data_IF_114264624791
#
_entry.id   IF_114264624791
#
_cell.length_a   1.000
_cell.length_b   1.000
_cell.length_c   1.000
_cell.angle_alpha   90.00
_cell.angle_beta   90.00
_cell.angle_gamma   90.00
#
_symmetry.space_group_name_H-M   'P 1'
#
loop_
_entity.id
_entity.type
_entity.pdbx_description
1 polymer ?
#
# COMPACT_ATOMS: atom_id res chain seq x y z
N UNK A 1 -22.99 -24.35 16.33
CA UNK A 1 -22.15 -24.94 15.50
C UNK A 1 -23.45 -25.89 14.49
N UNK A 2 -24.58 -26.22 14.85
CA UNK A 2 -26.13 -26.91 13.85
C UNK A 2 -26.21 -26.08 13.20
N UNK A 3 -26.49 -24.81 13.14
CA UNK A 3 -27.30 -24.08 12.55
C UNK A 3 -25.84 -23.00 11.14
N UNK A 4 -24.54 -23.13 11.45
CA UNK A 4 -23.91 -23.19 10.72
C UNK A 4 -23.95 -24.30 9.75
N UNK A 5 -23.49 -25.37 9.74
CA UNK A 5 -24.07 -26.88 8.85
C UNK A 5 -25.42 -26.64 7.85
N UNK A 6 -26.33 -26.40 8.88
CA UNK A 6 -27.76 -26.35 8.25
C UNK A 6 -27.14 -25.30 7.13
N UNK A 7 -26.87 -23.97 7.88
CA UNK A 7 -26.92 -22.89 6.39
C UNK A 7 -25.44 -23.37 5.22
N UNK A 8 -24.43 -23.95 5.79
CA UNK A 8 -23.82 -24.77 4.42
C UNK A 8 -24.44 -25.81 3.63
N UNK A 9 -25.17 -26.10 3.97
CA UNK A 9 -25.98 -27.15 3.04
C UNK A 9 -27.08 -26.59 2.53
N UNK A 10 -27.78 -25.81 3.15
CA UNK A 10 -28.69 -24.66 2.19
C UNK A 10 -28.05 -24.02 1.09
N UNK A 11 -26.77 -23.55 1.45
CA UNK A 11 -26.14 -22.68 0.14
C UNK A 11 -25.33 -24.12 -0.83
N UNK A 12 -25.06 -25.30 -0.67
CA UNK A 12 -24.65 -26.27 -1.49
C UNK A 12 -25.85 -26.64 -2.05
N UNK A 13 -26.97 -26.70 -1.59
CA UNK A 13 -28.21 -27.53 -2.24
C UNK A 13 -29.15 -26.33 -3.08
N UNK A 14 -28.62 -24.72 -2.74
CA UNK A 14 -28.87 -23.73 -3.45
C UNK A 14 -28.20 -23.04 -4.43
N UNK A 15 -27.11 -23.91 -4.50
CA UNK A 15 -26.07 -23.67 -5.90
C UNK A 15 -26.68 -23.39 -7.33
N UNK A 16 -28.11 -24.27 -7.23
CA UNK A 16 -28.67 -24.24 -8.55
C UNK A 16 -29.56 -23.51 -8.54
N UNK A 17 -29.85 -22.47 -7.70
CA UNK A 17 -30.84 -21.31 -7.98
C UNK A 17 -30.82 -20.38 -7.63
N UNK A 18 -29.55 -20.22 -7.24
CA UNK A 18 -28.52 -19.17 -7.38
C UNK A 18 -27.95 -18.12 -8.76
N UNK A 19 -27.93 -19.37 -9.60
CA UNK A 19 -28.18 -18.81 -11.24
C UNK A 19 -29.10 -17.80 -11.95
N UNK A 20 -30.39 -17.50 -11.20
CA UNK A 20 -31.28 -16.64 -11.92
C UNK A 20 -30.77 -15.26 -11.18
N UNK A 21 -29.62 -14.98 -10.72
CA UNK A 21 -29.26 -13.44 -10.60
C UNK A 21 -28.23 -12.91 -11.15
N UNK A 22 -28.33 -12.27 -12.41
CA UNK A 22 -27.39 -12.56 -13.74
C UNK A 22 -26.08 -12.01 -12.95
N UNK A 23 -24.77 -12.53 -13.87
CA UNK A 23 -23.51 -12.09 -13.35
C UNK A 23 -23.55 -10.60 -13.94
N UNK A 24 -23.10 -9.42 -13.34
CA UNK A 24 -22.62 -8.50 -14.14
C UNK A 24 -20.83 -8.56 -14.79
N UNK A 25 -21.48 -8.28 -15.75
CA UNK A 25 -19.87 -8.35 -16.73
C UNK A 25 -18.90 -7.68 -16.03
N UNK A 26 -17.75 -8.12 -15.61
CA UNK A 26 -16.40 -7.90 -15.07
C UNK A 26 -15.98 -7.02 -15.99
N UNK A 27 -15.11 -6.10 -15.38
CA UNK A 27 -13.97 -4.88 -16.30
C UNK A 27 -12.88 -5.76 -16.59
N UNK A 28 -12.25 -6.26 -17.63
CA UNK A 28 -11.41 -6.44 -17.79
C UNK A 28 -10.07 -6.09 -17.09
N UNK A 29 -9.88 -5.67 -16.60
CA UNK A 29 -8.71 -4.96 -15.91
C UNK A 29 -8.83 -5.52 -14.69
N UNK A 30 -9.54 -5.94 -14.06
CA UNK A 30 -10.09 -6.97 -12.69
C UNK A 30 -8.76 -8.11 -12.65
N UNK A 31 -8.34 -8.62 -14.04
CA UNK A 31 -7.76 -9.68 -14.34
C UNK A 31 -6.11 -9.22 -14.99
N UNK A 32 -6.32 -8.23 -15.23
CA UNK A 32 -4.49 -7.51 -15.65
C UNK A 32 -3.69 -7.47 -14.62
N UNK A 33 -2.40 -7.75 -15.03
CA UNK A 33 -1.52 -6.91 -14.31
C UNK A 33 -1.16 -5.76 -14.76
N UNK A 34 -0.74 -4.85 -13.44
CA UNK A 34 0.07 -3.59 -14.07
C UNK A 34 0.15 -2.87 -15.12
N UNK A 35 1.33 -3.24 -15.78
CA UNK A 35 1.59 -3.14 -17.22
C UNK A 35 0.06 -3.44 -18.32
N UNK A 36 -0.76 -4.46 -18.04
CA UNK A 36 -1.66 -4.46 -18.75
C UNK A 36 -2.62 -3.92 -18.49
N UNK A 37 -2.76 -3.09 -17.57
CA UNK A 37 -3.72 -2.08 -17.37
C UNK A 37 -3.56 -0.62 -17.64
N UNK A 38 -2.05 -0.84 -17.94
CA UNK A 38 -1.49 0.65 -18.26
C UNK A 38 -1.59 1.01 -19.99
N UNK A 39 -0.98 -0.32 -20.69
CA UNK A 39 -1.22 -0.49 -21.74
C UNK A 39 -3.08 -0.67 -22.54
N UNK A 40 -4.22 -0.75 -21.85
CA UNK A 40 -4.89 -1.33 -22.07
C UNK A 40 -6.00 0.15 -21.74
N UNK A 41 -5.08 1.30 -21.24
CA UNK A 41 -6.00 2.56 -21.90
C UNK A 41 -5.28 3.19 -22.64
N UNK A 42 -3.86 2.77 -23.29
CA UNK A 42 -2.97 3.21 -24.54
C UNK A 42 -2.06 4.09 -24.41
N UNK A 43 -1.68 3.83 -22.83
CA UNK A 43 -0.50 4.53 -22.19
C UNK A 43 1.21 3.44 -22.27
N UNK A 44 2.22 4.25 -22.83
CA UNK A 44 3.22 3.13 -22.38
C UNK A 44 3.68 2.71 -21.52
N UNK A 45 3.90 1.07 -21.14
CA UNK A 45 4.60 0.69 -19.46
C UNK A 45 5.64 0.19 -19.62
N UNK A 46 6.07 0.38 -18.70
CA UNK A 46 7.64 -0.60 -18.78
C UNK A 46 8.13 -0.65 -17.62
N UNK A 47 8.56 -1.65 -17.00
CA UNK A 47 8.40 -2.37 -16.14
C UNK A 47 10.23 -2.28 -15.55
N UNK A 48 10.76 -2.11 -14.45
CA UNK A 48 12.18 -2.24 -14.27
C UNK A 48 12.06 -3.04 -12.90
N UNK A 49 13.53 -3.73 -12.68
CA UNK A 49 13.62 -4.56 -11.50
C UNK A 49 14.69 -3.75 -10.61
N UNK A 50 14.37 -2.97 -9.18
CA UNK A 50 15.21 -2.71 -8.40
C UNK A 50 15.19 -3.62 -7.63
N UNK A 51 16.67 -3.76 -7.18
CA UNK A 51 17.42 -4.40 -6.06
C UNK A 51 17.44 -3.75 -4.54
N UNK A 52 17.56 -3.91 -3.88
CA UNK A 52 17.43 -3.63 -2.16
C UNK A 52 18.65 -3.56 -1.99
N UNK A 53 19.24 -2.64 -1.10
CA UNK A 53 20.49 -3.26 -0.03
C UNK A 53 20.59 -4.52 0.55
N UNK A 54 19.39 -4.81 1.36
CA UNK A 54 19.42 -5.87 1.18
C UNK A 54 18.49 -7.13 0.50
N UNK A 55 18.57 -7.46 -0.97
CA UNK A 55 18.14 -8.16 -1.42
C UNK A 55 16.78 -8.55 -1.95
N UNK A 56 16.00 -7.48 -1.93
CA UNK A 56 14.78 -7.99 -1.69
C UNK A 56 14.64 -7.41 -3.48
N UNK A 57 13.62 -7.95 -4.44
CA UNK A 57 13.48 -7.24 -5.78
C UNK A 57 12.64 -6.64 -6.03
N UNK A 58 12.50 -5.33 -6.33
CA UNK A 58 11.11 -4.77 -6.62
C UNK A 58 10.65 -4.54 -8.26
N UNK A 59 9.45 -4.74 -8.49
CA UNK A 59 8.87 -4.01 -9.74
C UNK A 59 8.37 -2.63 -9.64
N UNK A 60 9.36 -2.15 -10.23
CA UNK A 60 8.98 -0.76 -10.29
C UNK A 60 8.14 -0.34 -12.00
N UNK A 61 6.90 0.23 -11.83
CA UNK A 61 6.82 0.57 -13.04
C UNK A 61 6.44 1.81 -13.60
N UNK A 62 6.21 2.04 -14.85
CA UNK A 62 6.48 3.66 -15.59
C UNK A 62 5.93 4.13 -16.71
N UNK A 63 5.27 4.98 -16.48
CA UNK A 63 4.33 5.80 -17.96
C UNK A 63 5.25 6.67 -17.53
N UNK A 64 5.92 6.56 -19.33
CA UNK A 64 6.88 7.62 -19.19
C UNK A 64 6.25 9.60 -20.09
N UNK A 65 5.36 9.07 -20.81
CA UNK A 65 4.38 9.94 -21.32
C UNK A 65 3.47 9.81 -21.62
N UNK A 66 2.53 10.96 -21.59
CA UNK A 66 0.81 10.87 -21.65
C UNK A 66 0.84 10.69 -23.31
N UNK A 67 -0.36 9.88 -23.38
CA UNK A 67 -0.54 9.11 -24.55
C UNK A 67 -0.44 9.65 -26.10
N UNK A 68 -0.90 11.23 -26.33
CA UNK A 68 -0.57 11.63 -27.27
C UNK A 68 0.27 13.18 -26.72
N UNK A 69 1.59 12.82 -26.56
CA UNK A 69 2.45 13.01 -25.74
C UNK A 69 3.93 12.32 -26.62
N UNK A 70 3.98 11.27 -27.16
CA UNK A 70 5.03 10.42 -27.84
C UNK A 70 6.25 11.41 -28.01
N UNK A 71 6.41 12.69 -29.29
CA UNK A 71 6.97 13.17 -29.70
C UNK A 71 8.10 14.16 -28.68
N UNK A 72 7.32 14.70 -27.93
CA UNK A 72 8.44 15.75 -27.09
C UNK A 72 9.77 15.53 -26.51
N UNK A 73 10.17 15.66 -27.18
CA UNK A 73 12.03 15.86 -26.79
C UNK A 73 12.84 16.17 -25.72
N UNK A 74 12.00 16.77 -24.65
CA UNK A 74 12.49 17.73 -23.53
C UNK A 74 12.30 16.30 -22.40
N UNK A 75 13.21 16.67 -21.63
CA UNK A 75 13.53 15.75 -20.22
C UNK A 75 12.41 16.21 -18.96
N UNK A 76 11.33 14.94 -18.65
CA UNK A 76 10.56 15.03 -18.20
C UNK A 76 10.75 15.13 -16.49
N UNK A 77 9.86 16.43 -15.79
CA UNK A 77 10.21 16.09 -14.13
C UNK A 77 9.64 14.72 -14.18
N UNK A 78 10.62 13.91 -12.94
CA UNK A 78 10.25 12.68 -12.56
C UNK A 78 9.14 12.73 -11.43
N UNK A 79 7.37 11.71 -11.09
CA UNK A 79 6.97 11.46 -10.06
C UNK A 79 7.48 10.16 -10.18
N UNK A 80 7.12 9.94 -8.13
CA UNK A 80 6.92 8.70 -7.70
C UNK A 80 6.35 8.71 -6.91
N UNK A 81 5.29 7.70 -7.34
CA UNK A 81 4.26 7.70 -6.50
C UNK A 81 3.97 6.52 -5.97
N UNK A 82 3.62 6.13 -4.55
CA UNK A 82 3.70 5.42 -3.31
C UNK A 82 2.65 4.96 -2.54
N UNK A 83 2.18 4.03 -2.88
CA UNK A 83 1.12 3.09 -2.03
C UNK A 83 1.10 2.78 -0.93
N UNK A 84 -0.10 2.48 -0.20
CA UNK A 84 -0.46 2.11 1.42
C UNK A 84 -0.29 1.05 1.52
N UNK A 85 -0.71 0.56 2.87
CA UNK A 85 -0.43 -0.68 3.85
C UNK A 85 -1.71 -1.47 2.77
N UNK A 86 -0.80 -2.66 2.79
CA UNK A 86 -1.59 -3.90 1.96
C UNK A 86 -1.82 -4.15 0.75
N UNK A 87 -1.93 -2.46 -0.18
CA UNK A 87 -2.20 -2.09 -1.53
C UNK A 87 -0.66 -2.37 -2.31
N UNK A 88 -0.67 -1.66 -3.56
CA UNK A 88 0.01 -1.49 -4.68
C UNK A 88 0.01 -1.08 -5.59
N UNK A 89 1.09 -0.46 -6.71
CA UNK A 89 0.81 0.10 -7.72
C UNK A 89 -0.50 0.82 -8.53
N UNK A 90 -1.17 -0.07 -8.46
CA UNK A 90 -2.25 -0.62 -8.99
C UNK A 90 -2.93 1.05 -8.47
N UNK A 91 -3.46 1.29 -7.16
CA UNK A 91 -4.17 2.35 -6.84
C UNK A 91 -3.95 3.89 -7.64
N UNK A 92 -3.09 3.52 -8.15
CA UNK A 92 -2.46 4.91 -9.30
C UNK A 92 -3.21 5.10 -10.10
N UNK A 93 -3.75 3.94 -11.17
CA UNK A 93 -4.14 3.53 -12.03
C UNK A 93 -5.49 2.70 -12.16
N UNK A 94 -6.07 2.87 -11.38
CA UNK A 94 -7.34 1.66 -11.12
C UNK A 94 -8.70 2.05 -11.66
N UNK A 95 -8.64 3.65 -11.88
CA UNK A 95 -9.34 4.11 -12.42
C UNK A 95 -9.58 4.36 -13.80
N UNK A 96 -10.08 5.30 -14.59
CA UNK A 96 -10.17 5.85 -15.66
C UNK A 96 -9.01 6.33 -16.01
N UNK A 97 -8.45 7.01 -17.26
CA UNK A 97 -7.15 7.80 -17.41
C UNK A 97 -7.39 9.11 -16.74
N UNK A 98 -8.61 10.02 -16.94
CA UNK A 98 -9.71 11.23 -16.71
C UNK A 98 -9.51 11.35 -15.28
N UNK A 99 -9.34 10.23 -14.25
CA UNK A 99 -9.56 10.37 -12.78
C UNK A 99 -8.44 9.46 -12.34
N UNK A 100 -7.54 8.87 -12.44
CA UNK A 100 -6.49 8.43 -11.69
C UNK A 100 -4.56 9.00 -12.13
N UNK A 101 -4.61 9.16 -10.88
CA UNK A 101 -3.77 10.29 -10.65
C UNK A 101 -2.27 9.99 -11.72
N UNK A 102 -2.30 8.56 -11.80
CA UNK A 102 -1.01 8.28 -12.51
C UNK A 102 -0.95 8.47 -14.46
N UNK A 103 -2.23 8.80 -14.84
CA UNK A 103 -2.31 8.62 -15.95
C UNK A 103 -2.59 10.44 -16.08
N UNK A 104 -3.16 11.05 -15.23
CA UNK A 104 -3.74 12.54 -15.35
C UNK A 104 -1.72 13.07 -15.26
N UNK A 105 -0.96 12.62 -14.28
CA UNK A 105 0.04 13.23 -14.61
C UNK A 105 1.25 12.97 -16.06
N UNK A 106 1.24 12.07 -16.30
CA UNK A 106 1.74 11.37 -17.57
C UNK A 106 0.95 12.42 -18.88
N UNK A 107 -0.37 12.29 -18.86
CA UNK A 107 -1.08 13.53 -19.40
C UNK A 107 -0.47 15.43 -19.65
N UNK A 108 -0.13 15.58 -17.91
CA UNK A 108 0.27 16.74 -17.44
C UNK A 108 1.82 16.72 -17.84
N UNK A 109 2.29 15.83 -18.39
CA UNK A 109 3.76 15.94 -18.81
C UNK A 109 5.30 15.54 -18.23
N UNK A 110 4.55 14.75 -16.68
CA UNK A 110 5.66 14.05 -16.16
C UNK A 110 5.89 13.04 -16.32
N UNK A 111 7.15 12.37 -15.60
CA UNK A 111 7.68 11.46 -15.98
C UNK A 111 7.04 10.38 -14.97
N UNK A 112 6.53 9.76 -15.08
CA UNK A 112 5.69 8.65 -13.74
C UNK A 112 6.00 7.55 -13.21
N UNK A 113 6.51 7.10 -12.05
CA UNK A 113 6.64 5.94 -11.50
C UNK A 113 5.81 5.65 -10.76
N UNK A 114 5.79 4.50 -10.33
CA UNK A 114 5.21 3.79 -9.49
C UNK A 114 5.61 2.53 -8.95
N UNK A 115 5.91 2.98 -7.56
CA UNK A 115 6.87 2.42 -6.37
C UNK A 115 5.73 0.64 -6.36
N UNK A 116 6.26 -0.32 -5.92
CA UNK A 116 6.06 -1.32 -5.26
C UNK A 116 6.87 -1.49 -4.10
N UNK A 117 6.26 -1.93 -2.93
CA UNK A 117 6.80 -2.14 -1.42
C UNK A 117 6.98 -3.81 -1.54
N UNK A 118 8.15 -4.31 -0.76
CA UNK A 118 8.13 -5.34 -0.47
C UNK A 118 7.22 -5.93 0.20
N UNK A 119 7.31 -7.50 -0.41
CA UNK A 119 6.20 -8.58 0.13
C UNK A 119 4.93 -8.35 -0.61
N UNK A 120 4.44 -7.46 -1.38
CA UNK A 120 3.25 -7.03 -2.23
C UNK A 120 3.58 -7.84 -3.75
N UNK A 121 2.58 -8.07 -4.18
CA UNK A 121 2.54 -9.17 -5.50
C UNK A 121 3.60 -9.16 -6.35
N UNK A 122 3.81 -7.34 -6.74
CA UNK A 122 5.00 -7.66 -7.61
C UNK A 122 6.55 -6.98 -6.92
N UNK A 123 6.53 -7.36 -5.40
CA UNK A 123 7.56 -7.43 -5.38
C UNK A 123 8.00 -8.54 -3.76
N UNK A 124 7.45 -9.79 -4.39
CA UNK A 124 7.39 -10.85 -3.78
C UNK A 124 8.77 -11.50 -4.13
N UNK A 125 9.94 -11.12 -4.46
CA UNK A 125 11.33 -11.47 -4.83
C UNK A 125 12.58 -11.26 -4.01
N UNK A 126 13.03 -11.92 -3.60
CA UNK A 126 14.71 -11.58 -2.49
C UNK A 126 15.74 -12.51 -3.14
N UNK A 127 17.10 -12.35 -3.18
CA UNK A 127 18.09 -12.67 -3.69
C UNK A 127 18.68 -13.79 -3.12
N UNK A 128 18.25 -14.18 -1.56
CA UNK A 128 18.79 -14.38 -0.39
C UNK A 128 18.12 -15.66 0.04
N UNK A 129 16.71 -15.45 0.12
CA UNK A 129 16.06 -15.59 0.84
C UNK A 129 14.26 -16.06 0.22
N UNK A 130 13.73 -17.47 0.14
CA UNK A 130 12.72 -18.17 -0.56
C UNK A 130 11.52 -16.99 -0.16
N UNK A 131 10.21 -16.70 -0.53
CA UNK A 131 9.25 -16.37 -0.20
C UNK A 131 8.44 -16.87 0.80
N UNK A 132 8.58 -18.25 1.00
CA UNK A 132 7.95 -19.60 1.91
C UNK A 132 8.74 -19.36 3.13
N UNK A 133 10.32 -18.91 2.93
CA UNK A 133 10.82 -18.38 4.74
C UNK A 133 10.29 -17.38 5.37
N UNK A 134 10.82 -17.21 6.55
CA UNK A 134 10.21 -16.56 7.83
C UNK A 134 10.67 -15.20 7.78
N UNK A 135 12.18 -15.74 7.46
CA UNK A 135 13.17 -14.44 7.25
C UNK A 135 12.89 -13.63 5.74
N UNK A 136 12.16 -13.81 4.97
CA UNK A 136 11.54 -12.98 3.72
C UNK A 136 10.88 -12.34 3.93
N UNK A 137 10.15 -12.25 5.34
CA UNK A 137 9.05 -11.50 6.09
C UNK A 137 8.90 -10.47 7.45
N UNK A 138 10.61 -11.02 7.07
CA UNK A 138 10.78 -10.58 8.68
C UNK A 138 11.20 -8.69 8.52
N UNK A 139 10.18 -8.11 8.09
CA UNK A 139 10.35 -6.89 7.71
C UNK A 139 9.33 -6.02 8.36
N UNK A 140 9.02 -4.42 8.75
CA UNK A 140 8.03 -3.64 8.39
C UNK A 140 8.16 -2.52 7.38
N UNK A 141 7.71 -1.77 7.52
CA UNK A 141 7.76 -0.06 7.08
C UNK A 141 9.24 0.74 7.40
N UNK A 142 9.42 -0.19 8.46
CA UNK A 142 10.61 0.48 8.75
C UNK A 142 11.98 0.42 7.75
N UNK A 143 11.88 -1.15 7.34
CA UNK A 143 13.17 -1.57 5.99
C UNK A 143 12.45 -1.02 4.85
N UNK A 144 10.88 -0.85 4.54
CA UNK A 144 10.57 -0.10 3.74
C UNK A 144 10.97 1.34 3.10
N UNK A 145 11.16 1.79 4.42
CA UNK A 145 11.92 3.63 4.40
C UNK A 145 13.37 3.15 4.41
N UNK A 146 13.98 2.54 4.80
CA UNK A 146 15.32 2.57 4.59
C UNK A 146 16.26 1.70 4.05
N UNK A 147 15.38 0.89 2.80
CA UNK A 147 15.61 -0.03 1.95
C UNK A 147 15.01 0.21 0.42
N UNK A 148 13.80 0.03 0.26
CA UNK A 148 12.85 -0.01 -1.02
C UNK A 148 13.23 1.40 -1.20
N UNK A 149 12.53 2.97 -0.58
CA UNK A 149 12.83 3.88 -0.95
C UNK A 149 14.09 4.33 -1.57
N UNK A 150 15.09 4.27 -0.60
CA UNK A 150 16.43 4.91 -1.29
C UNK A 150 16.74 4.22 -2.84
N UNK A 151 16.82 2.87 -3.01
CA UNK A 151 17.04 1.96 -3.77
C UNK A 151 16.69 2.30 -4.90
N UNK A 152 15.19 2.41 -4.94
CA UNK A 152 13.53 2.94 -5.79
C UNK A 152 14.34 4.39 -6.51
N UNK A 153 14.44 5.74 -5.59
CA UNK A 153 14.79 6.52 -6.20
C UNK A 153 15.94 6.89 -6.77
N UNK A 154 17.15 6.08 -6.10
CA UNK A 154 18.65 6.14 -6.67
C UNK A 154 18.61 5.35 -7.95
N UNK A 155 17.59 4.49 -8.55
CA UNK A 155 17.46 3.95 -9.98
C UNK A 155 16.83 4.55 -11.11
N UNK A 156 15.64 5.59 -10.14
CA UNK A 156 15.18 6.36 -10.93
C UNK A 156 15.99 7.42 -11.39
N UNK A 157 16.61 8.03 -10.46
CA UNK A 157 17.43 9.30 -10.82
C UNK A 157 18.47 9.05 -11.60
N UNK A 158 19.11 7.54 -11.59
CA UNK A 158 19.91 7.00 -12.34
C UNK A 158 19.66 7.05 -13.94
N UNK A 159 18.66 6.35 -13.71
CA UNK A 159 18.09 6.47 -15.31
C UNK A 159 17.28 7.18 -16.21
N UNK A 160 17.07 8.80 -15.23
CA UNK A 160 16.18 9.36 -16.25
C UNK A 160 17.23 10.66 -15.79
N UNK A 161 18.48 10.54 -15.45
CA UNK A 161 19.47 11.85 -15.54
C UNK A 161 19.08 13.32 -14.71
N UNK A 162 17.81 12.45 -13.91
CA UNK A 162 17.44 14.01 -12.96
C UNK A 162 18.01 13.58 -12.07
N UNK A 163 18.39 14.82 -11.18
CA UNK A 163 18.85 15.08 -9.68
C UNK A 163 17.52 14.98 -8.73
N UNK A 164 16.78 15.62 -8.95
CA UNK A 164 15.36 15.34 -8.26
C UNK A 164 14.17 14.64 -8.51
N UNK A 165 13.34 14.13 -7.89
CA UNK A 165 11.99 13.68 -8.42
C UNK A 165 10.84 14.75 -7.26
N UNK A 166 9.30 14.70 -7.79
CA UNK A 166 8.52 14.35 -6.69
C UNK A 166 7.98 13.44 -6.09
N UNK A 167 7.26 13.20 -4.86
CA UNK A 167 7.09 12.34 -4.01
C UNK A 167 5.68 12.46 -3.80
N UNK A 168 4.93 11.18 -4.01
CA UNK A 168 3.37 11.38 -3.83
C UNK A 168 3.06 10.02 -3.06
N UNK A 169 3.01 10.39 -1.37
CA UNK A 169 2.88 8.96 -0.79
C UNK A 169 0.74 9.16 -0.54
N UNK A 170 0.82 8.10 -0.58
CA UNK A 170 -0.83 7.80 0.06
C UNK A 170 -0.60 6.74 1.34
N UNK A 171 -1.40 7.02 2.56
CA UNK A 171 -1.11 6.13 3.61
C UNK A 171 0.16 5.72 4.18
N UNK A 172 0.37 4.22 4.21
CA UNK A 172 1.83 4.47 4.74
C UNK A 172 3.06 4.68 3.99
N UNK A 173 2.78 4.96 2.70
CA UNK A 173 3.27 5.09 1.31
C UNK A 173 4.24 6.92 2.14
N UNK A 174 2.67 7.51 2.92
CA UNK A 174 3.07 8.86 3.53
C UNK A 174 4.58 8.28 4.60
N UNK A 175 4.45 7.55 5.40
CA UNK A 175 4.61 6.94 6.80
C UNK A 175 6.58 6.24 6.25
N UNK A 176 6.48 5.86 5.20
CA UNK A 176 7.48 5.76 4.49
C UNK A 176 8.31 6.93 4.26
N UNK A 177 7.68 7.54 3.21
CA UNK A 177 8.62 9.32 3.25
C UNK A 177 8.90 9.80 4.79
N UNK A 178 8.19 9.94 5.24
CA UNK A 178 8.48 10.53 6.69
C UNK A 178 9.68 10.55 7.43
N UNK A 179 9.35 8.64 7.41
CA UNK A 179 10.72 7.73 8.20
C UNK A 179 11.91 8.30 6.96
N UNK A 180 12.44 8.00 5.78
CA UNK A 180 13.11 8.45 5.02
C UNK A 180 13.65 9.46 4.76
N UNK A 181 12.86 10.56 4.73
CA UNK A 181 12.86 11.79 4.22
C UNK A 181 13.88 12.46 5.67
N UNK A 182 13.46 11.86 7.11
CA UNK A 182 13.82 12.84 8.45
C UNK A 182 15.07 12.04 9.04
N UNK A 183 15.39 10.75 8.18
CA UNK A 183 16.40 9.77 8.79
C UNK A 183 17.90 9.71 7.96
N UNK A 184 16.85 10.31 6.69
CA UNK A 184 18.51 10.34 5.39
C UNK A 184 18.20 11.35 4.71
N UNK A 185 19.30 12.35 5.35
CA UNK A 185 19.53 13.78 4.51
C UNK A 185 19.99 13.49 3.15
N UNK A 186 20.49 12.71 3.07
CA UNK A 186 21.01 12.52 1.41
C UNK A 186 20.14 12.33 0.81
N UNK A 187 19.18 11.25 0.86
CA UNK A 187 18.23 10.92 0.24
C UNK A 187 17.02 12.59 0.46
N UNK A 188 16.92 13.21 1.05
CA UNK A 188 15.57 14.21 1.10
C UNK A 188 16.14 15.35 0.48
N UNK A 189 17.57 15.53 0.05
CA UNK A 189 17.78 16.74 -0.79
C UNK A 189 17.37 15.94 -2.63
N UNK A 190 16.97 14.90 -2.75
CA UNK A 190 16.88 14.26 -4.28
C UNK A 190 15.65 14.50 -3.88
N UNK A 191 14.40 15.12 -2.96
CA UNK A 191 13.41 14.82 -3.13
C UNK A 191 13.02 17.01 -3.36
N UNK A 192 11.87 16.89 -4.68
CA UNK A 192 11.90 18.72 -4.55
C UNK A 192 10.71 18.83 -4.21
N UNK A 193 9.22 17.59 -3.72
CA UNK A 193 8.13 18.07 -3.21
C UNK A 193 8.18 17.11 -2.69
N UNK A 194 7.13 16.84 -1.79
CA UNK A 194 6.56 15.45 -0.95
C UNK A 194 5.04 15.82 -0.72
N UNK A 195 4.23 15.22 -1.54
CA UNK A 195 2.84 15.48 -1.55
C UNK A 195 2.42 14.22 -1.16
N UNK A 196 2.10 14.72 0.62
CA UNK A 196 1.51 13.44 1.19
C UNK A 196 -0.27 13.62 1.49
N UNK A 197 -0.91 11.87 0.84
CA UNK A 197 -1.85 12.11 0.75
C UNK A 197 -2.93 11.46 2.13
N UNK A 198 -3.85 11.24 2.81
CA UNK A 198 -4.16 10.88 3.97
C UNK A 198 -2.93 10.55 4.84
N UNK A 199 -1.64 11.35 4.89
CA UNK A 199 -0.72 10.77 5.88
C UNK A 199 -1.02 10.21 7.13
N UNK A 200 -0.07 9.62 7.73
CA UNK A 200 0.20 8.69 8.76
C UNK A 200 1.50 8.76 9.54
N UNK A 201 1.53 9.42 10.77
CA UNK A 201 2.92 9.33 10.62
C UNK A 201 2.73 8.86 12.47
N UNK A 202 1.76 9.59 12.93
CA UNK A 202 0.86 8.08 14.88
C UNK A 202 -0.25 8.09 14.22
N UNK A 203 -0.78 6.54 14.95
CA UNK A 203 -2.39 6.21 15.06
C UNK A 203 -3.01 5.77 16.26
N UNK A 204 -2.76 7.07 16.82
CA UNK A 204 -2.97 6.74 17.96
C UNK A 204 -5.01 7.13 18.47
N UNK A 205 -5.28 8.01 17.55
CA UNK A 205 -6.76 8.45 17.64
C UNK A 205 -7.88 7.69 16.70
N UNK A 206 -7.59 7.28 15.69
CA UNK A 206 -7.82 6.02 14.84
C UNK A 206 -8.88 5.18 15.13
N UNK A 207 -10.07 5.42 14.42
CA UNK A 207 -11.49 4.82 14.44
C UNK A 207 -11.85 3.36 13.61
N UNK A 208 -10.74 3.35 12.90
CA UNK A 208 -11.12 1.68 12.28
C UNK A 208 -10.98 0.54 13.32
N UNK A 209 -11.70 -0.22 12.61
CA UNK A 209 -11.34 -1.80 12.80
C UNK A 209 -10.22 -2.44 13.36
N UNK A 210 -9.50 -2.11 12.28
CA UNK A 210 -8.17 -2.17 12.65
C UNK A 210 -7.30 -1.98 14.07
N UNK A 211 -8.06 -1.09 14.45
CA UNK A 211 -7.19 -0.83 16.12
C UNK A 211 -7.93 -2.15 16.96
N UNK A 212 -8.46 -3.10 16.69
CA UNK A 212 -8.69 -4.51 17.41
C UNK A 212 -7.69 -4.81 17.44
N UNK A 213 -6.63 -5.17 16.11
CA UNK A 213 -5.63 -5.95 16.21
C UNK A 213 -4.41 -5.60 17.14
N UNK A 214 -4.39 -4.42 17.76
CA UNK A 214 -3.66 -3.74 18.68
C UNK A 214 -3.98 -4.34 20.23
N UNK A 215 -5.42 -4.93 20.77
CA UNK A 215 -5.49 -5.80 21.45
C UNK A 215 -4.89 -7.12 22.12
N UNK A 216 -4.37 -7.50 20.52
CA UNK A 216 -3.65 -8.97 20.68
C UNK A 216 -2.71 -8.76 21.48
N UNK A 217 -1.73 -9.41 22.00
CA UNK A 217 -0.60 -9.00 22.71
C UNK A 217 0.35 -9.71 21.35
N UNK A 218 1.69 -9.72 21.14
CA UNK A 218 2.68 -9.92 19.96
C UNK A 218 2.95 -11.57 19.97
N UNK A 219 2.50 -11.93 21.41
CA UNK A 219 3.06 -13.78 21.34
C UNK A 219 1.66 -14.68 20.60
N UNK A 220 0.54 -14.10 20.94
CA UNK A 220 -1.05 -14.33 20.19
C UNK A 220 -0.71 -14.05 18.69
N UNK A 221 -0.79 -12.84 18.36
CA UNK A 221 -0.68 -12.22 17.00
C UNK A 221 -0.03 -12.96 16.50
N UNK A 222 1.80 -13.55 16.54
CA UNK A 222 2.52 -14.71 15.96
C UNK A 222 1.47 -16.28 15.85
N UNK A 223 1.18 -16.50 16.48
CA UNK A 223 0.08 -17.66 16.66
C UNK A 223 -1.03 -17.36 15.98
N UNK A 224 -1.86 -16.88 15.71
CA UNK A 224 -2.47 -16.62 15.05
C UNK A 224 -2.62 -16.19 13.62
N UNK A 225 -1.66 -15.44 13.20
CA UNK A 225 -1.37 -15.35 11.79
C UNK A 225 -0.09 -15.67 11.57
N UNK A 226 0.90 -16.47 12.30
CA UNK A 226 2.24 -17.09 11.59
C UNK A 226 3.40 -15.99 11.96
N UNK A 227 4.02 -16.08 11.27
CA UNK A 227 5.62 -15.53 10.87
C UNK A 227 6.12 -15.08 9.25
N UNK A 228 4.95 -14.89 8.52
CA UNK A 228 5.24 -15.15 6.92
C UNK A 228 4.17 -13.69 6.51
N UNK A 229 3.41 -13.86 5.03
CA UNK A 229 2.52 -13.09 4.72
C UNK A 229 1.60 -13.03 5.76
N UNK A 230 0.80 -11.96 5.85
CA UNK A 230 -0.41 -11.31 6.66
C UNK A 230 -1.68 -11.65 5.46
N UNK A 231 -2.03 -13.23 6.13
CA UNK A 231 -3.51 -13.16 5.33
C UNK A 231 -4.12 -13.27 6.61
N UNK A 232 -5.12 -11.82 6.75
CA UNK A 232 -6.49 -11.51 7.27
C UNK A 232 -7.44 -13.14 7.20
N UNK A 233 -7.11 -13.97 8.23
CA UNK A 233 -7.97 -15.10 7.73
C UNK A 233 -9.42 -14.85 7.75
N UNK A 234 -10.38 -15.43 6.52
CA UNK A 234 -11.59 -15.51 5.80
C UNK A 234 -12.15 -14.28 4.94
N UNK A 235 -11.29 -13.09 4.66
CA UNK A 235 -11.55 -12.19 3.79
C UNK A 235 -11.22 -12.16 2.54
N UNK A 236 -10.15 -12.70 2.16
CA UNK A 236 -9.89 -12.19 0.29
C UNK A 236 -9.08 -13.35 -0.06
N UNK A 237 -9.60 -14.34 -0.26
CA UNK A 237 -9.79 -15.39 -1.62
C UNK A 237 -9.43 -14.58 -2.52
N UNK A 238 -8.61 -14.20 -3.39
CA UNK A 238 -8.39 -13.45 -4.16
C UNK A 238 -9.06 -13.81 -5.79
N UNK A 239 -9.42 -15.03 -5.85
CA UNK A 239 -10.10 -15.71 -6.53
C UNK A 239 -11.86 -15.56 -6.83
N UNK A 240 -12.31 -15.92 -5.69
CA UNK A 240 -13.50 -15.71 -5.58
C UNK A 240 -14.00 -14.20 -4.90
N UNK A 241 -13.25 -13.35 -4.28
CA UNK A 241 -13.68 -12.02 -3.77
C UNK A 241 -14.22 -10.85 -5.51
N UNK A 242 -13.91 -11.37 -6.76
CA UNK A 242 -14.21 -10.62 -7.53
C UNK A 242 -15.63 -11.29 -8.18
N UNK A 243 -15.53 -12.40 -8.19
CA UNK A 243 -16.98 -12.93 -8.68
C UNK A 243 -17.86 -13.35 -7.72
N UNK A 244 -17.61 -13.03 -6.30
CA UNK A 244 -18.69 -12.94 -5.18
C UNK A 244 -19.16 -11.38 -5.41
N UNK A 245 -18.29 -10.54 -5.12
CA UNK A 245 -18.64 -9.11 -5.62
C UNK A 245 -19.57 -8.56 -6.90
N UNK A 246 -19.00 -9.41 -7.89
CA UNK A 246 -20.39 -8.72 -9.22
C UNK A 246 -21.54 -9.36 -8.62
N UNK A 247 -22.10 -9.96 -8.11
CA UNK A 247 -23.50 -10.53 -7.63
C UNK A 247 -24.15 -9.73 -6.90
N UNK A 248 -25.38 -9.03 -6.99
CA UNK A 248 -26.03 -7.76 -6.65
C UNK A 248 -25.81 -7.59 -4.95
N UNK A 249 -26.47 -9.14 -4.62
CA UNK A 249 -26.60 -9.51 -3.16
C UNK A 249 -25.45 -9.47 -2.45
N UNK A 250 -24.08 -9.83 -2.82
CA UNK A 250 -22.63 -9.90 -2.07
C UNK A 250 -22.02 -9.24 -2.27
N UNK A 251 -22.36 -7.61 -2.69
CA UNK A 251 -21.76 -6.72 -3.39
C UNK A 251 -21.34 -5.66 -2.01
N UNK A 252 -22.54 -5.37 -0.81
CA UNK A 252 -22.98 -5.20 0.45
C UNK A 252 -21.95 -5.59 1.52
N UNK A 253 -21.49 -7.09 1.21
CA UNK A 253 -20.71 -7.86 1.90
C UNK A 253 -19.24 -6.91 1.71
N UNK A 254 -18.83 -7.20 0.53
CA UNK A 254 -17.33 -6.52 -0.71
C UNK A 254 -17.36 -4.83 -0.02
N UNK A 255 -18.42 -4.39 -0.03
CA UNK A 255 -18.45 -2.81 0.44
C UNK A 255 -18.07 -2.39 1.85
N UNK A 256 -19.13 -3.58 2.80
CA UNK A 256 -18.34 -3.87 4.60
C UNK A 256 -16.83 -3.47 4.68
N UNK A 257 -16.67 -4.48 3.89
CA UNK A 257 -15.10 -5.31 4.08
C UNK A 257 -14.37 -4.14 4.02
N UNK A 258 -14.26 -3.74 2.89
CA UNK A 258 -13.18 -2.20 2.30
C UNK A 258 -13.59 -1.22 3.19
N UNK A 259 -14.54 -0.95 3.63
CA UNK A 259 -14.74 0.37 4.24
C UNK A 259 -14.39 0.45 5.77
N UNK A 260 -14.49 -0.58 6.36
CA UNK A 260 -14.50 -1.00 7.71
C UNK A 260 -12.60 -0.52 8.39
N UNK A 261 -11.94 -0.82 7.08
CA UNK A 261 -10.52 -0.59 7.18
C UNK A 261 -10.38 0.85 6.98
N UNK A 262 -10.53 1.55 6.13
CA UNK A 262 -10.48 2.87 5.81
C UNK A 262 -10.96 3.99 5.99
N UNK A 263 -12.81 3.45 6.57
CA UNK A 263 -13.94 4.84 6.26
C UNK A 263 -14.59 4.65 5.21
N UNK A 264 -15.90 4.76 5.47
CA UNK A 264 -17.12 4.61 4.52
C UNK A 264 -17.40 6.04 3.44
N UNK A 265 -17.37 6.15 2.45
CA UNK A 265 -17.76 7.01 0.93
C UNK A 265 -18.47 6.32 0.58
N UNK A 266 -19.49 6.10 0.10
CA UNK A 266 -19.99 5.38 -0.97
C UNK A 266 -20.60 6.65 -1.57
N UNK A 267 -20.35 8.03 -1.90
CA UNK A 267 -21.34 8.73 -2.72
C UNK A 267 -19.68 9.11 -3.58
N UNK A 268 -18.65 8.60 -3.15
CA UNK A 268 -17.03 9.30 -3.94
C UNK A 268 -16.73 7.42 -4.69
N UNK A 269 -17.32 6.70 -4.09
CA UNK A 269 -16.58 5.28 -4.79
C UNK A 269 -17.17 5.03 -5.95
N UNK A 270 -16.18 5.29 -7.06
CA UNK A 270 -17.15 4.04 -8.02
C UNK A 270 -17.42 2.08 -8.20
N UNK A 271 -18.70 2.25 -8.11
CA UNK A 271 -19.20 0.94 -7.49
C UNK A 271 -19.14 0.42 -8.76
N UNK A 272 -19.24 0.16 -10.22
CA UNK A 272 -19.12 -0.68 -11.00
C UNK A 272 -17.94 -1.10 -11.52
N UNK A 273 -16.50 -0.31 -10.87
CA UNK A 273 -15.33 -0.92 -10.73
C UNK A 273 -14.54 -1.33 -9.48
N UNK A 274 -15.85 -1.88 -8.71
CA UNK A 274 -15.67 -2.35 -6.93
C UNK A 274 -14.71 -3.59 -7.98
N UNK A 275 -14.91 -4.53 -8.43
CA UNK A 275 -14.17 -6.26 -9.30
C UNK A 275 -12.97 -5.55 -9.53
N UNK A 276 -12.45 -4.39 -9.53
CA UNK A 276 -11.79 -4.15 -10.38
C UNK A 276 -10.72 -3.91 -9.00
N UNK A 277 -11.24 -3.21 -7.98
CA UNK A 277 -10.45 -2.80 -6.64
C UNK A 277 -10.08 -4.02 -5.90
N UNK A 278 -11.11 -4.70 -5.73
CA UNK A 278 -11.02 -5.83 -4.99
C UNK A 278 -9.88 -6.98 -5.87
N UNK A 279 -9.63 -7.37 -6.86
CA UNK A 279 -9.22 -8.21 -7.49
C UNK A 279 -7.83 -7.33 -7.15
N UNK A 280 -7.23 -6.61 -7.15
CA UNK A 280 -5.89 -6.01 -7.08
C UNK A 280 -5.75 -5.38 -5.37
N UNK A 281 -6.75 -5.42 -4.41
CA UNK A 281 -6.44 -5.26 -3.31
C UNK A 281 -7.17 -5.91 -1.99
N UNK A 282 -6.36 -7.00 -1.16
CA UNK A 282 -5.52 -6.53 -0.58
C UNK A 282 -4.01 -7.02 -1.69
N UNK A 283 -2.61 -6.84 -1.45
CA UNK A 283 -1.78 -7.24 -2.89
C UNK A 283 -0.87 -7.52 -1.54
N UNK A 284 -0.93 -8.09 -0.26
CA UNK A 284 0.35 -8.27 0.32
C UNK A 284 0.74 -7.46 1.39
N UNK A 285 1.24 -8.14 2.54
CA UNK A 285 2.53 -7.40 3.33
C UNK A 285 3.03 -8.38 4.07
N UNK A 286 3.62 -8.32 5.19
CA UNK A 286 4.22 -9.25 6.20
C UNK A 286 3.36 -9.33 7.13
N UNK A 287 2.87 -9.89 8.17
CA UNK A 287 2.88 -10.53 9.85
C UNK A 287 3.25 -9.05 10.63
N UNK A 288 4.59 -8.98 10.18
CA UNK A 288 5.85 -8.21 10.81
C UNK A 288 5.09 -6.70 10.86
N UNK A 289 4.77 -6.06 9.35
CA UNK A 289 4.45 -4.94 9.56
C UNK A 289 3.16 -4.55 10.08
N UNK A 290 2.19 -5.54 9.90
CA UNK A 290 1.13 -5.71 10.34
C UNK A 290 0.94 -5.35 12.27
N UNK A 291 1.90 -6.05 13.01
CA UNK A 291 2.47 -6.20 14.08
C UNK A 291 3.41 -4.94 14.53
N UNK A 292 4.06 -3.89 13.34
CA UNK A 292 4.30 -2.86 13.62
C UNK A 292 3.21 -2.00 13.88
N UNK A 293 2.06 -2.04 13.07
CA UNK A 293 0.81 -0.83 12.92
C UNK A 293 0.35 -1.45 14.33
N UNK A 294 0.17 -2.68 15.03
CA UNK A 294 -0.26 -2.84 16.08
C UNK A 294 0.32 -2.28 17.32
N UNK A 295 1.83 -2.55 17.33
CA UNK A 295 2.40 -1.61 18.29
C UNK A 295 2.02 0.09 18.32
N UNK A 296 2.44 0.89 17.24
CA UNK A 296 1.92 2.13 17.00
C UNK A 296 0.74 2.37 17.60
N UNK A 297 -0.56 1.48 17.23
CA UNK A 297 -1.68 1.86 18.12
C UNK A 297 -1.49 1.87 19.77
N UNK A 298 -1.07 0.80 19.71
CA UNK A 298 -1.01 0.81 21.11
C UNK A 298 -0.04 1.84 22.31
N UNK A 299 0.96 1.96 21.81
CA UNK A 299 1.81 3.08 21.92
C UNK A 299 1.65 4.67 21.58
N UNK A 300 1.01 5.05 20.30
CA UNK A 300 0.89 6.37 20.33
C UNK A 300 1.70 6.74 19.51
N UNK A 301 3.16 6.31 19.74
CA UNK A 301 4.31 6.59 19.31
C UNK A 301 4.51 6.78 17.76
N UNK A 302 5.38 7.31 17.26
CA UNK A 302 5.71 7.27 15.74
C UNK A 302 7.31 6.91 16.07
N UNK A 303 7.45 5.54 15.88
CA UNK A 303 8.80 4.61 16.34
C UNK A 303 8.99 3.69 15.30
N UNK A 304 10.62 3.05 15.04
CA UNK A 304 11.32 1.61 14.69
C UNK A 304 10.08 0.67 15.65
N UNK A 305 10.27 -0.71 14.78
CA UNK A 305 9.66 -1.84 15.05
C UNK A 305 9.93 -2.18 16.90
N UNK A 306 9.50 -3.03 17.57
CA UNK A 306 9.92 -3.69 18.55
C UNK A 306 10.34 -4.72 18.51
N UNK A 307 11.38 -5.55 18.49
CA UNK A 307 11.30 -6.81 18.43
C UNK A 307 11.39 -7.74 19.72
N UNK A 308 10.90 -6.91 20.44
CA UNK A 308 10.37 -7.70 21.71
C UNK A 308 11.09 -8.03 22.39
N UNK A 309 12.48 -7.82 22.43
CA UNK A 309 13.40 -8.05 23.51
C UNK A 309 14.39 -6.79 23.72
N UNK A 310 15.30 -6.66 24.62
CA UNK A 310 16.07 -5.76 24.61
C UNK A 310 17.67 -5.84 23.77
N UNK A 311 17.57 -7.36 23.91
CA UNK A 311 18.82 -7.98 23.21
C UNK A 311 18.27 -7.78 21.40
N UNK A 312 17.18 -7.78 20.96
CA UNK A 312 16.82 -8.54 19.62
C UNK A 312 16.86 -6.86 18.99
N UNK A 313 16.73 -5.67 20.18
CA UNK A 313 16.77 -4.14 19.53
C UNK A 313 17.94 -3.67 19.61
N UNK A 314 18.64 -4.20 20.41
CA UNK A 314 20.30 -3.63 20.29
C UNK A 314 20.84 -4.14 19.02
N UNK A 315 20.14 -5.58 18.15
CA UNK A 315 20.76 -6.03 16.94
C UNK A 315 20.70 -5.03 15.74
N UNK A 316 19.20 -4.27 16.14
CA UNK A 316 18.64 -4.30 15.21
C UNK A 316 18.76 -2.62 14.76
N UNK A 317 18.95 -1.56 16.37
CA UNK A 317 19.31 -0.73 16.66
C UNK A 317 19.97 0.51 17.46
N UNK A 318 21.10 -0.89 17.55
CA UNK A 318 22.28 -0.38 18.11
C UNK A 318 22.07 0.21 19.85
N UNK A 319 20.34 -0.24 20.32
CA UNK A 319 19.62 0.54 21.47
C UNK A 319 18.54 0.06 22.25
N UNK A 320 18.69 -0.34 23.12
CA UNK A 320 17.62 -1.57 24.12
C UNK A 320 15.98 -1.40 23.40
N UNK A 321 15.80 -0.24 23.34
CA UNK A 321 14.29 0.06 22.87
C UNK A 321 14.37 0.38 21.25
N UNK A 322 13.28 0.67 20.50
CA UNK A 322 13.20 1.09 18.98
C UNK A 322 13.35 2.74 19.79
N UNK A 323 13.95 2.94 18.12
CA UNK A 323 14.28 4.68 18.25
C UNK A 323 12.86 5.36 17.94
N UNK A 324 12.63 6.55 17.88
CA UNK A 324 11.54 7.72 17.69
C UNK A 324 12.02 8.58 16.29
N UNK A 325 10.85 8.54 15.48
CA UNK A 325 11.42 8.95 14.21
C UNK A 325 11.07 10.48 14.29
N UNK A 326 11.53 11.23 14.27
CA UNK A 326 11.68 13.09 14.42
C UNK A 326 11.40 13.70 13.43
N UNK A 327 9.66 13.81 13.14
CA UNK A 327 9.34 14.67 12.15
C UNK A 327 9.74 16.02 11.84
N UNK A 328 10.12 16.74 12.72
CA UNK A 328 10.77 18.12 12.59
C UNK A 328 12.13 17.66 12.03
N UNK A 329 12.95 16.96 11.69
CA UNK A 329 14.15 16.68 11.17
C UNK A 329 13.88 16.60 9.60
N UNK A 330 12.23 16.34 9.21
CA UNK A 330 11.67 16.10 7.84
C UNK A 330 12.08 18.02 7.10
N UNK A 331 13.05 18.21 6.34
CA UNK A 331 13.05 19.71 5.57
C UNK A 331 12.36 19.33 4.31
N UNK A 332 12.14 18.64 3.72
CA UNK A 332 11.61 18.40 2.62
C UNK A 332 9.96 19.45 2.45
N UNK A 333 10.28 20.15 1.09
CA UNK A 333 8.63 20.95 1.05
C UNK A 333 7.45 19.98 1.08
N UNK A 334 6.58 19.79 1.40
CA UNK A 334 5.48 19.12 1.95
C UNK A 334 4.09 20.06 1.77
N UNK A 335 3.34 19.22 1.41
CA UNK A 335 1.91 19.30 0.65
C UNK A 335 1.33 18.50 1.29
N UNK A 336 0.34 18.58 2.07
CA UNK A 336 -0.75 17.50 3.06
C UNK A 336 -1.91 17.73 2.41
N UNK A 337 -2.81 16.04 2.22
CA UNK A 337 -4.25 16.11 1.90
C UNK A 337 -4.48 15.07 2.89
N UNK A 338 -5.56 15.58 3.90
CA UNK A 338 -6.49 14.52 4.71
C UNK A 338 -7.99 15.15 4.56
N UNK A 339 -8.69 13.51 5.15
CA UNK A 339 -10.03 13.48 5.03
C UNK A 339 -10.54 13.97 6.32
N UNK A 340 -11.64 14.23 6.43
CA UNK A 340 -12.17 14.95 8.01
C UNK A 340 -13.35 13.81 8.41
N UNK A 341 -13.40 12.82 7.54
CA UNK A 341 -14.56 11.24 7.49
C UNK A 341 -12.91 10.19 7.41
N UNK A 342 -11.80 10.28 7.60
CA UNK A 342 -10.69 9.18 7.31
C UNK A 342 -10.44 8.92 9.03
N UNK A 343 -10.66 7.38 8.82
CA UNK A 343 -10.48 6.20 10.23
C UNK A 343 -9.70 5.78 10.21
N UNK A 344 -8.28 6.01 9.44
CA UNK A 344 -7.02 5.74 9.60
C UNK A 344 -5.82 6.89 9.78
N UNK A 345 -6.34 7.75 8.76
CA UNK A 345 -5.59 9.24 9.20
C UNK A 345 -6.52 9.90 9.34
N UNK A 346 -6.44 9.81 10.74
CA UNK A 346 -7.77 10.61 11.43
C UNK A 346 -7.52 12.06 11.90
N UNK A 347 -8.16 12.96 11.57
CA UNK A 347 -7.98 14.30 11.71
C UNK A 347 -7.17 14.68 12.76
N UNK A 348 -7.57 13.77 14.42
CA UNK A 348 -6.72 14.36 15.54
C UNK A 348 -5.67 13.63 15.55
N UNK A 349 -4.66 12.91 14.75
CA UNK A 349 -3.14 12.37 14.39
C UNK A 349 -3.14 13.07 13.74
N UNK A 350 -3.28 13.90 12.31
CA UNK A 350 -3.25 14.97 11.44
C UNK A 350 -3.01 15.61 11.93
N UNK A 351 -3.47 16.78 12.94
CA UNK A 351 -3.25 17.73 13.45
C UNK A 351 -2.26 17.86 14.27
N UNK A 352 -1.49 16.55 14.88
CA UNK A 352 -0.64 16.60 15.44
C UNK A 352 0.86 16.19 14.74
N UNK A 353 0.59 16.28 13.36
CA UNK A 353 1.36 16.10 12.65
C UNK A 353 2.25 17.12 11.80
N UNK A 354 1.24 18.16 11.99
CA UNK A 354 0.76 19.03 10.84
C UNK A 354 1.67 21.00 11.66
N UNK A 355 2.58 21.51 11.52
CA UNK A 355 3.48 22.62 12.55
C UNK A 355 2.20 23.42 12.93
N UNK A 356 2.30 24.02 13.91
CA UNK A 356 1.32 24.68 15.05
C UNK A 356 1.64 26.05 14.69
#
# INVERSE_FOLDING_TARGET
MWWLLVAMCFIHMSGNSFCFLGKKAMNPEANMNISQMISYWGYRSEMHKVITADGYVLQVYRIPHGKNDANHLGQRPVVLLQHGFLASATNWISNLPSNSLGFLLADAGYDVWLGNSRGNTWARTNLFYSPDSAEFWAFSFDEMATYDLPSTINFILNKTGQKKLHYVGHSQGTTIGFIAFSTNPTLAQKIKAFYALAPVATVKYTKTQLNKLALIPPFLFKILFGNKMFYPHNFFESFLGAEVCSHEILDILCRNALFAITGFDNKNLNMSRLDVYLAHNPAGTSVQNALHWSQAVKSGKFQGFDWGTPTQNLLHYNQATPPNYNLTAMDVPIAVWSGDNDLLADPQDVDLLLPK
#
